data_IF_883984638324
#
_entry.id   IF_883984638324
#
_cell.length_a   1.000
_cell.length_b   1.000
_cell.length_c   1.000
_cell.angle_alpha   90.00
_cell.angle_beta   90.00
_cell.angle_gamma   90.00
#
_symmetry.space_group_name_H-M   'P 1'
#
loop_
_entity.id
_entity.type
_entity.pdbx_description
1 polymer ?
#
# COMPACT_ATOMS: atom_id res chain seq x y z
N UNK A 1 -12.40 -10.26 6.95
CA UNK A 1 -12.03 -8.96 7.31
C UNK A 1 -12.31 -8.29 8.91
N UNK A 2 -12.79 -8.40 10.02
CA UNK A 2 -12.74 -8.05 11.07
C UNK A 2 -11.10 -8.60 11.66
N UNK A 3 -10.84 -9.46 10.99
CA UNK A 3 -9.67 -10.42 12.09
C UNK A 3 -8.09 -9.74 11.59
N UNK A 4 -8.46 -9.03 10.11
CA UNK A 4 -7.33 -8.08 9.44
C UNK A 4 -7.27 -6.76 10.33
N UNK A 5 -8.25 -5.86 10.23
CA UNK A 5 -8.58 -4.30 11.32
C UNK A 5 -8.08 -4.92 12.74
N UNK A 6 -8.89 -6.16 13.38
CA UNK A 6 -8.49 -6.40 14.66
C UNK A 6 -6.88 -6.54 15.10
N UNK A 7 -6.15 -6.98 14.27
CA UNK A 7 -4.45 -7.59 14.35
C UNK A 7 -3.95 -6.36 13.78
N UNK A 8 -4.59 -5.27 13.16
CA UNK A 8 -3.83 -3.96 13.32
C UNK A 8 -4.02 -2.97 14.06
N UNK A 9 -5.07 -2.93 14.52
CA UNK A 9 -5.64 -2.29 15.56
C UNK A 9 -5.09 -3.10 17.44
N UNK A 10 -4.85 -4.30 17.11
CA UNK A 10 -3.96 -5.07 18.51
C UNK A 10 -2.62 -4.47 18.24
N UNK A 11 -1.92 -4.48 17.17
CA UNK A 11 -0.39 -3.57 17.42
C UNK A 11 -0.56 -2.15 17.17
N UNK A 12 -1.54 -1.61 17.26
CA UNK A 12 -1.26 -0.38 17.10
C UNK A 12 -1.49 -0.03 19.20
N UNK A 13 -2.33 -0.66 20.16
CA UNK A 13 -3.15 -0.16 20.99
C UNK A 13 -2.17 -1.03 22.38
N UNK A 14 -1.14 -1.40 22.17
CA UNK A 14 -0.76 -2.09 23.58
C UNK A 14 0.39 -3.85 22.87
N UNK A 15 1.45 -3.37 22.92
CA UNK A 15 2.68 -4.88 22.88
C UNK A 15 2.42 -5.64 23.73
N UNK A 16 1.70 -5.37 25.56
CA UNK A 16 1.96 -6.11 26.18
C UNK A 16 0.65 -7.35 26.10
N UNK A 17 -0.08 -6.53 25.69
CA UNK A 17 -1.70 -7.37 25.37
C UNK A 17 -1.29 -8.70 24.17
N UNK A 18 -0.62 -8.46 23.34
CA UNK A 18 -0.09 -9.49 22.16
C UNK A 18 0.54 -10.81 22.23
N UNK A 19 1.02 -10.27 23.25
CA UNK A 19 2.29 -11.49 24.19
C UNK A 19 1.36 -12.26 24.88
N UNK A 20 0.49 -12.43 25.38
CA UNK A 20 -0.20 -13.35 26.25
C UNK A 20 -0.95 -13.71 25.13
N UNK A 21 -1.89 -12.95 24.33
CA UNK A 21 -2.87 -13.93 23.84
C UNK A 21 -2.29 -14.99 22.19
N UNK A 22 -0.77 -14.48 22.25
CA UNK A 22 0.11 -15.12 20.89
C UNK A 22 0.40 -16.72 21.65
N UNK A 23 1.05 -16.62 23.16
CA UNK A 23 1.18 -17.94 23.99
C UNK A 23 -0.31 -18.94 24.25
N UNK A 24 -1.35 -18.37 24.10
CA UNK A 24 -2.27 -18.72 24.60
C UNK A 24 -2.86 -19.35 23.19
N UNK A 25 -2.87 -19.58 22.31
CA UNK A 25 -2.80 -19.17 20.95
C UNK A 25 -2.36 -20.84 20.08
N UNK A 26 -0.65 -20.31 20.62
CA UNK A 26 0.31 -21.14 19.32
C UNK A 26 0.58 -22.09 20.60
N UNK A 27 0.13 -22.85 21.68
CA UNK A 27 0.37 -23.97 22.79
C UNK A 27 -0.58 -25.14 21.51
N UNK A 28 -1.15 -25.03 20.34
CA UNK A 28 -2.04 -26.07 19.78
C UNK A 28 -0.72 -26.40 18.39
N UNK A 29 0.32 -25.90 18.62
CA UNK A 29 1.47 -26.11 17.09
C UNK A 29 2.70 -26.78 17.81
N UNK A 30 2.42 -28.23 17.72
CA UNK A 30 3.42 -29.09 18.31
C UNK A 30 4.86 -28.91 17.50
N UNK A 31 5.13 -28.29 16.38
CA UNK A 31 6.19 -28.45 15.37
C UNK A 31 7.27 -27.20 14.93
N UNK A 32 7.17 -26.27 15.56
CA UNK A 32 8.41 -24.99 15.64
C UNK A 32 8.88 -25.02 16.22
N UNK A 33 10.59 -25.13 16.46
CA UNK A 33 11.36 -25.07 17.47
C UNK A 33 11.17 -23.75 18.09
N UNK A 34 11.40 -23.64 19.46
CA UNK A 34 11.04 -22.61 20.40
C UNK A 34 12.02 -21.43 20.00
N UNK A 35 13.79 -21.71 19.98
CA UNK A 35 14.72 -20.93 19.71
C UNK A 35 14.56 -20.34 18.20
N UNK A 36 14.18 -20.54 17.55
CA UNK A 36 14.40 -19.87 16.05
C UNK A 36 12.90 -18.71 16.36
N UNK A 37 11.89 -18.63 16.72
CA UNK A 37 10.94 -17.74 17.01
C UNK A 37 11.38 -16.93 18.17
N UNK A 38 12.58 -17.06 19.38
CA UNK A 38 12.70 -16.46 20.17
C UNK A 38 13.92 -15.32 19.81
N UNK A 39 14.66 -15.33 18.47
CA UNK A 39 15.78 -14.67 17.88
C UNK A 39 14.85 -13.83 16.94
N UNK A 40 13.94 -14.34 15.77
CA UNK A 40 13.47 -13.45 15.40
C UNK A 40 12.65 -12.43 15.98
N UNK A 41 11.87 -12.92 16.91
CA UNK A 41 10.97 -12.28 18.04
C UNK A 41 11.47 -11.09 18.64
N UNK A 42 12.89 -11.34 18.85
CA UNK A 42 13.83 -10.48 19.60
C UNK A 42 14.14 -9.64 18.38
N UNK A 43 14.42 -9.70 17.22
CA UNK A 43 15.45 -8.64 15.92
C UNK A 43 13.86 -7.67 15.88
N UNK A 44 12.80 -8.47 15.35
CA UNK A 44 11.31 -7.50 15.36
C UNK A 44 11.27 -7.07 16.54
N UNK A 45 10.85 -6.94 17.80
CA UNK A 45 10.95 -6.03 18.95
C UNK A 45 12.22 -5.18 19.47
N UNK A 46 13.40 -5.17 18.50
CA UNK A 46 14.24 -4.30 18.92
C UNK A 46 13.75 -3.09 17.62
N UNK A 47 13.45 -4.09 16.65
CA UNK A 47 13.21 -2.63 15.11
C UNK A 47 11.91 -2.14 15.47
N UNK A 48 10.72 -2.66 16.19
CA UNK A 48 9.75 -1.66 16.47
C UNK A 48 9.93 -0.96 17.63
N UNK A 49 10.63 -1.18 18.59
CA UNK A 49 10.72 -0.08 19.63
C UNK A 49 12.00 1.03 19.29
N UNK A 50 12.68 0.86 18.41
CA UNK A 50 14.14 1.73 17.34
C UNK A 50 12.35 2.70 16.77
N UNK A 51 11.69 2.01 16.06
CA UNK A 51 10.21 3.07 15.33
C UNK A 51 9.91 3.67 15.94
N UNK A 52 9.42 3.27 16.99
CA UNK A 52 8.06 3.60 18.25
C UNK A 52 8.85 4.80 19.21
N UNK A 53 9.99 4.97 19.39
CA UNK A 53 10.64 5.74 19.78
C UNK A 53 10.63 7.22 19.50
N UNK A 54 11.16 7.27 18.40
CA UNK A 54 11.19 8.66 17.67
C UNK A 54 9.41 9.25 16.98
N UNK A 55 8.91 10.21 17.15
CA UNK A 55 8.01 10.72 16.92
C UNK A 55 8.39 11.42 15.81
N UNK A 56 9.48 11.72 15.72
CA UNK A 56 10.29 12.40 14.34
C UNK A 56 10.13 11.32 13.63
N UNK A 57 10.00 9.97 13.74
CA UNK A 57 10.15 9.01 12.17
C UNK A 57 8.73 8.94 11.72
N UNK A 58 7.81 8.51 12.56
CA UNK A 58 6.52 8.16 12.66
C UNK A 58 5.70 9.32 11.67
N UNK A 59 6.04 10.67 12.53
CA UNK A 59 5.62 12.36 11.49
C UNK A 59 6.43 12.16 9.98
N UNK A 60 7.35 11.79 9.84
CA UNK A 60 8.15 11.75 8.54
C UNK A 60 7.32 10.79 7.70
N UNK A 61 6.82 9.37 8.34
CA UNK A 61 6.48 7.99 7.60
C UNK A 61 4.79 8.59 7.09
N UNK A 62 4.35 9.23 7.97
CA UNK A 62 2.59 9.74 7.94
C UNK A 62 2.88 10.40 6.60
N UNK A 63 3.73 12.01 6.87
CA UNK A 63 4.40 12.67 5.78
C UNK A 63 4.25 12.08 4.51
N UNK A 64 5.49 11.17 4.44
CA UNK A 64 5.54 10.76 3.11
C UNK A 64 4.41 9.74 2.56
N UNK A 65 3.87 8.97 3.13
CA UNK A 65 2.50 8.16 2.93
C UNK A 65 1.16 8.78 2.79
N UNK A 66 1.00 10.11 2.93
CA UNK A 66 0.50 11.12 2.59
C UNK A 66 0.48 11.80 1.29
N UNK A 67 2.05 12.17 1.80
CA UNK A 67 2.52 12.62 -0.23
C UNK A 67 1.99 11.57 -0.85
N UNK A 68 2.63 10.71 -0.72
CA UNK A 68 2.47 9.47 -1.63
C UNK A 68 0.45 9.27 -2.16
N UNK A 69 -0.13 9.39 -1.32
CA UNK A 69 -1.51 9.21 -1.40
C UNK A 69 -2.03 10.69 -2.71
N UNK A 70 -1.58 11.46 -2.31
CA UNK A 70 -1.51 12.67 -2.89
C UNK A 70 -1.18 13.03 -4.00
N UNK A 71 -0.20 12.40 -4.60
CA UNK A 71 0.61 12.39 -5.56
C UNK A 71 -0.46 11.23 -6.79
N UNK A 72 -0.43 10.10 -5.84
CA UNK A 72 -1.37 9.22 -6.65
C UNK A 72 -2.69 10.00 -7.26
N UNK A 73 -3.82 10.51 -6.31
CA UNK A 73 -4.54 10.91 -6.82
C UNK A 73 -4.59 12.29 -7.85
N UNK A 74 -3.37 13.34 -7.61
CA UNK A 74 -3.23 14.41 -8.48
C UNK A 74 -2.65 13.60 -9.82
N UNK A 75 -2.01 12.47 -9.91
CA UNK A 75 -1.70 11.58 -11.36
C UNK A 75 -2.95 11.67 -11.59
N UNK A 76 -3.78 11.05 -11.35
CA UNK A 76 -5.52 10.55 -12.11
C UNK A 76 -6.04 11.97 -12.13
N UNK A 77 -5.91 13.02 -11.42
CA UNK A 77 -6.54 14.49 -11.89
C UNK A 77 -6.00 14.76 -13.47
N UNK A 78 -4.52 14.76 -13.45
CA UNK A 78 -3.40 15.08 -14.63
C UNK A 78 -3.87 14.09 -15.41
N UNK A 79 -4.25 12.60 -15.68
CA UNK A 79 -4.69 11.88 -16.59
C UNK A 79 -6.03 12.39 -17.32
N UNK A 80 -7.06 12.64 -16.65
CA UNK A 80 -8.60 13.60 -16.65
C UNK A 80 -8.35 14.63 -17.27
N UNK A 81 -7.20 15.53 -16.92
CA UNK A 81 -7.13 16.66 -17.70
C UNK A 81 -6.41 16.27 -19.20
N UNK A 82 -5.62 15.78 -19.00
CA UNK A 82 -4.94 15.43 -20.07
C UNK A 82 -5.74 14.59 -21.59
N UNK A 83 -6.71 14.06 -21.45
CA UNK A 83 -8.10 13.43 -22.20
C UNK A 83 -9.14 15.24 -22.37
N UNK A 84 -8.80 15.84 -22.14
CA UNK A 84 -9.64 17.70 -22.10
C UNK A 84 -10.71 17.22 -21.40
N UNK A 85 -11.06 17.21 -19.99
CA UNK A 85 -11.94 17.12 -19.13
C UNK A 85 -11.49 17.73 -17.99
N UNK A 86 -11.75 18.86 -17.66
CA UNK A 86 -11.12 19.51 -16.27
C UNK A 86 -12.18 19.23 -15.34
N UNK A 87 -12.05 17.90 -14.25
CA UNK A 87 -12.42 17.61 -13.09
C UNK A 87 -12.14 18.56 -11.90
N UNK A 88 -13.00 18.09 -11.07
CA UNK A 88 -13.13 19.51 -9.78
C UNK A 88 -12.18 18.55 -8.83
N UNK A 89 -10.97 19.09 -8.28
CA UNK A 89 -10.21 18.37 -7.15
C UNK A 89 -11.41 17.31 -6.04
N UNK A 90 -11.95 18.05 -5.43
CA UNK A 90 -13.52 17.52 -4.28
C UNK A 90 -14.09 16.36 -5.52
N UNK A 91 -14.39 16.05 -6.38
CA UNK A 91 -15.55 15.39 -7.04
C UNK A 91 -14.10 14.56 -7.22
N UNK A 92 -13.00 14.62 -7.60
CA UNK A 92 -11.68 13.51 -7.73
C UNK A 92 -11.34 12.96 -6.38
N UNK A 93 -11.23 13.59 -5.34
CA UNK A 93 -11.16 12.43 -3.76
C UNK A 93 -12.62 12.51 -3.65
N UNK A 94 -13.32 12.30 -3.61
CA UNK A 94 -14.81 11.61 -3.43
C UNK A 94 -14.58 10.83 -4.57
N UNK A 95 -14.37 10.50 -5.72
CA UNK A 95 -14.01 9.03 -6.26
C UNK A 95 -12.76 8.40 -6.19
N UNK A 96 -11.69 8.74 -5.60
CA UNK A 96 -10.73 8.32 -5.18
C UNK A 96 -11.30 7.77 -3.80
N UNK A 97 -11.41 8.48 -3.00
CA UNK A 97 -12.17 7.52 -1.65
C UNK A 97 -13.10 6.87 -1.70
N UNK A 98 -13.75 6.71 -2.67
CA UNK A 98 -15.08 5.83 -2.78
C UNK A 98 -14.45 4.45 -3.22
N UNK A 99 -13.10 4.88 -4.59
CA UNK A 99 -12.06 4.11 -4.61
C UNK A 99 -11.41 2.77 -3.88
N UNK A 100 -10.97 3.69 -2.97
CA UNK A 100 -10.33 3.18 -1.86
C UNK A 100 -11.16 2.27 -0.80
N UNK A 101 -12.12 2.80 -0.50
CA UNK A 101 -13.15 2.35 0.37
C UNK A 101 -13.43 0.99 0.20
N UNK A 102 -13.43 0.58 -1.38
CA UNK A 102 -14.02 -0.68 -1.78
C UNK A 102 -12.80 -1.65 -2.12
N UNK A 103 -11.31 -0.83 -2.85
CA UNK A 103 -10.52 -1.65 -2.72
C UNK A 103 -10.24 -2.24 -1.57
N UNK A 104 -10.82 -2.02 -0.40
CA UNK A 104 -10.47 -3.12 0.61
C UNK A 104 -11.21 -4.30 0.88
N UNK A 105 -12.01 -4.47 -0.34
CA UNK A 105 -12.47 -6.07 -0.54
C UNK A 105 -11.35 -6.56 -1.74
N UNK A 106 -10.67 -7.63 -1.06
CA UNK A 106 -9.92 -8.36 -2.15
C UNK A 106 -11.04 -9.62 -2.57
N UNK A 107 -11.17 -8.81 -3.77
CA UNK A 107 -12.29 -10.08 -4.78
C UNK A 107 -11.31 -9.98 -6.00
N UNK A 108 -10.49 -9.18 -6.17
CA UNK A 108 -9.51 -9.13 -7.25
C UNK A 108 -7.86 -9.25 -7.16
N UNK A 109 -7.39 -10.16 -7.41
CA UNK A 109 -5.55 -10.01 -7.50
C UNK A 109 -5.18 -8.63 -7.77
N UNK A 110 -4.29 -7.48 -7.07
CA UNK A 110 -3.95 -6.65 -7.47
C UNK A 110 -4.82 -5.24 -7.57
N UNK A 111 -6.69 -5.56 -7.41
CA UNK A 111 -7.28 -4.11 -7.77
C UNK A 111 -7.94 -4.09 -9.04
N UNK A 112 -7.62 -4.95 -10.04
CA UNK A 112 -7.78 -5.25 -11.40
C UNK A 112 -9.32 -5.59 -11.65
N UNK A 113 -9.73 -4.76 -12.41
CA UNK A 113 -11.05 -4.86 -12.42
C UNK A 113 -12.29 -3.95 -12.14
N UNK A 114 -11.69 -4.23 -10.57
CA UNK A 114 -12.46 -3.58 -9.48
C UNK A 114 -12.15 -1.92 -9.73
N UNK A 115 -10.86 -1.43 -9.19
CA UNK A 115 -10.80 0.11 -9.39
C UNK A 115 -11.49 0.86 -10.64
N UNK A 116 -11.41 0.13 -11.69
CA UNK A 116 -12.30 0.71 -12.91
C UNK A 116 -13.84 0.34 -12.85
N UNK A 117 -14.29 -0.26 -12.08
CA UNK A 117 -15.56 -0.31 -11.85
C UNK A 117 -15.88 1.09 -11.24
N UNK A 118 -15.30 1.06 -10.50
CA UNK A 118 -15.31 2.04 -9.54
C UNK A 118 -15.16 3.50 -9.64
N UNK A 119 -13.93 3.60 -9.97
CA UNK A 119 -13.20 4.55 -11.09
C UNK A 119 -14.14 5.73 -11.81
N UNK A 120 -14.40 4.69 -12.60
CA UNK A 120 -14.74 5.26 -14.26
C UNK A 120 -16.49 5.67 -14.07
N UNK A 121 -17.11 4.88 -13.59
CA UNK A 121 -18.45 5.43 -13.28
C UNK A 121 -18.90 6.55 -12.39
N UNK A 122 -17.84 6.59 -11.46
CA UNK A 122 -18.00 7.86 -10.43
C UNK A 122 -17.82 8.64 -10.88
N UNK A 123 -16.84 8.57 -12.33
CA UNK A 123 -15.88 9.99 -12.92
C UNK A 123 -16.74 10.22 -14.04
N UNK A 124 -17.68 9.75 -14.34
CA UNK A 124 -18.53 9.75 -15.28
C UNK A 124 -19.81 10.44 -14.66
N UNK A 125 -20.12 9.66 -13.25
CA UNK A 125 -20.93 10.54 -12.80
C UNK A 125 -21.38 11.84 -12.32
N UNK A 126 -19.79 12.42 -12.30
CA UNK A 126 -19.49 13.86 -12.13
C UNK A 126 -19.26 14.45 -13.50
N UNK A 127 -19.95 13.78 -14.79
CA UNK A 127 -19.73 14.83 -15.69
C UNK A 127 -19.06 14.48 -16.86
N UNK A 128 -17.68 13.54 -16.47
CA UNK A 128 -17.00 13.41 -17.66
C UNK A 128 -17.46 12.27 -18.95
N UNK A 129 -17.27 12.53 -19.35
CA UNK A 129 -17.87 11.48 -21.20
C UNK A 129 -17.11 10.09 -20.58
N UNK A 130 -18.25 9.08 -20.69
CA UNK A 130 -17.73 8.10 -20.69
C UNK A 130 -15.82 7.67 -21.59
N UNK A 131 -15.89 7.92 -22.86
CA UNK A 131 -15.03 7.70 -23.26
C UNK A 131 -13.33 8.31 -22.97
N UNK A 132 -13.69 9.08 -22.51
CA UNK A 132 -12.59 10.24 -21.61
C UNK A 132 -12.26 9.66 -20.47
N UNK A 133 -13.24 9.15 -19.30
CA UNK A 133 -13.18 8.93 -18.35
C UNK A 133 -12.55 7.11 -18.20
N UNK A 134 -13.12 6.39 -19.42
CA UNK A 134 -12.38 5.18 -19.62
C UNK A 134 -10.38 5.41 -20.15
N UNK A 135 -10.53 6.16 -21.16
CA UNK A 135 -9.38 6.12 -21.43
C UNK A 135 -8.12 7.05 -20.34
N UNK A 136 -8.90 7.71 -19.60
CA UNK A 136 -7.85 8.51 -18.44
C UNK A 136 -7.70 7.43 -16.61
N UNK A 137 -8.64 6.15 -16.90
CA UNK A 137 -8.67 6.02 -15.90
C UNK A 137 -7.42 4.67 -16.55
N UNK A 138 -7.72 4.09 -17.49
CA UNK A 138 -7.02 3.15 -18.07
C UNK A 138 -5.27 3.15 -18.24
N UNK A 139 -4.89 4.60 -18.65
CA UNK A 139 -3.93 5.15 -19.03
C UNK A 139 -2.85 5.36 -17.65
N UNK A 140 -4.16 6.25 -16.20
CA UNK A 140 -3.47 6.26 -15.37
C UNK A 140 -3.05 4.65 -14.61
N UNK A 141 -3.85 4.01 -14.91
CA UNK A 141 -3.56 2.14 -14.43
C UNK A 141 -2.29 1.68 -15.06
N UNK A 142 -2.30 2.23 -16.34
CA UNK A 142 -0.93 1.29 -17.09
C UNK A 142 0.24 1.77 -16.43
N UNK A 143 0.46 3.11 -16.41
CA UNK A 143 1.68 3.61 -15.70
C UNK A 143 1.27 3.68 -14.43
N UNK A 144 0.58 3.43 -13.39
CA UNK A 144 0.51 3.12 -11.73
C UNK A 144 1.04 1.47 -11.59
N UNK A 145 0.71 0.63 -12.55
CA UNK A 145 0.81 -0.74 -12.29
C UNK A 145 1.96 -1.15 -13.45
N UNK A 146 2.13 -0.20 -14.34
CA UNK A 146 3.48 -1.31 -15.33
C UNK A 146 4.89 -0.43 -15.02
N UNK A 147 4.93 1.02 -14.73
CA UNK A 147 6.22 1.66 -14.13
C UNK A 147 6.95 1.22 -13.35
N UNK A 148 5.85 0.26 -11.93
CA UNK A 148 7.22 -0.02 -10.55
C UNK A 148 7.97 -0.95 -11.20
N UNK A 149 7.19 -2.10 -12.11
CA UNK A 149 8.16 -3.85 -12.52
C UNK A 149 9.39 -3.08 -13.48
N UNK A 150 9.87 -2.44 -14.30
CA UNK A 150 10.97 -2.44 -14.68
C UNK A 150 11.59 -1.36 -13.98
N UNK A 151 11.21 -0.64 -12.95
CA UNK A 151 12.00 0.60 -12.26
C UNK A 151 12.45 -0.39 -10.91
N UNK A 152 11.69 -1.55 -10.24
CA UNK A 152 12.18 -2.83 -9.38
C UNK A 152 13.44 -3.39 -9.94
N UNK A 153 12.91 -3.95 -11.03
CA UNK A 153 14.10 -4.84 -12.05
C UNK A 153 15.17 -3.96 -12.63
N UNK A 154 15.35 -2.97 -12.87
CA UNK A 154 16.46 -1.66 -12.99
C UNK A 154 17.37 -1.96 -11.51
N UNK A 155 16.75 -1.55 -10.54
CA UNK A 155 16.54 -1.24 -9.10
C UNK A 155 17.70 -2.66 -8.68
N UNK A 156 17.36 -4.12 -8.88
CA UNK A 156 17.70 -5.21 -8.75
C UNK A 156 19.06 -5.06 -9.27
N UNK A 157 19.33 -5.34 -10.72
CA UNK A 157 20.22 -5.46 -11.60
C UNK A 157 20.84 -4.59 -11.01
N UNK A 158 21.08 -3.23 -10.49
CA UNK A 158 21.94 -2.54 -10.22
C UNK A 158 22.47 -2.68 -9.10
N UNK A 159 21.71 -3.12 -7.79
CA UNK A 159 22.14 -4.38 -6.77
C UNK A 159 22.80 -5.53 -7.19
N UNK A 160 22.23 -6.32 -8.07
CA UNK A 160 22.91 -7.44 -8.75
C UNK A 160 24.92 -7.08 -8.82
N UNK A 161 24.96 -5.96 -10.08
CA UNK A 161 25.95 -5.77 -11.05
C UNK A 161 26.92 -5.03 -9.68
N UNK A 162 26.36 -4.32 -8.54
CA UNK A 162 27.05 -3.83 -7.39
C UNK A 162 27.56 -4.73 -6.79
N UNK A 163 27.17 -5.72 -6.70
CA UNK A 163 27.02 -7.04 -5.64
C UNK A 163 29.00 -8.11 -6.69
N UNK A 164 28.70 -8.21 -8.00
CA UNK A 164 29.56 -8.38 -8.49
C UNK A 164 30.55 -7.55 -8.87
N UNK A 165 31.02 -6.74 -8.04
CA UNK A 165 32.24 -5.91 -8.44
C UNK A 165 32.54 -5.39 -6.73
N UNK A 166 31.89 -6.21 -5.51
CA UNK A 166 32.84 -6.34 -4.60
C UNK A 166 32.82 -7.88 -4.58
N UNK A 167 34.27 -8.47 -4.82
CA UNK A 167 34.30 -9.15 -4.46
C UNK A 167 35.10 -9.39 -3.40
N UNK A 168 34.44 -9.18 -1.98
CA UNK A 168 34.79 -9.50 -0.67
C UNK A 168 36.07 -10.57 -0.53
N UNK A 169 37.34 -10.19 -0.72
CA UNK A 169 38.70 -10.61 -0.05
C UNK A 169 38.84 -12.18 0.79
#
# INVERSE_FOLDING_TARGET
MLAFFGTIALLTRGQHKADAWLRATVGRLPRVKPETITRLLTHIAERITMLTSNRAILWTSLGWAAANWLLDATSLWIFVYAFGYALSPIDLLVAFGLANVLAVVPITPAGLGLIEFILIPTIVGFGVPQQEATLAVLAYRFVNFWLPIPIGGAAYLSLEWRRGKNPTT
#
